data_IF_009531452152
#
_entry.id   IF_009531452152
#
_cell.length_a   1.000
_cell.length_b   1.000
_cell.length_c   1.000
_cell.angle_alpha   90.00
_cell.angle_beta   90.00
_cell.angle_gamma   90.00
#
_symmetry.space_group_name_H-M   'P 1'
#
loop_
_entity.id
_entity.type
_entity.pdbx_description
1 polymer ?
#
# COMPACT_ATOMS: atom_id res chain seq x y z
N UNK A 1 2.13 -2.88 -13.07
CA UNK A 1 1.31 -3.76 -12.03
C UNK A 1 1.77 -3.30 -10.62
N UNK A 2 0.61 -2.65 -10.13
CA UNK A 2 0.81 -1.57 -8.85
C UNK A 2 0.89 -2.68 -7.35
N UNK A 3 0.76 -3.93 -7.75
CA UNK A 3 0.76 -4.91 -6.50
C UNK A 3 1.93 -5.69 -6.59
N UNK A 4 2.44 -6.34 -5.48
CA UNK A 4 1.74 -6.34 -4.14
C UNK A 4 2.79 -5.16 -3.22
N UNK A 5 3.06 -3.88 -4.14
CA UNK A 5 4.56 -3.24 -3.22
C UNK A 5 3.84 -2.68 -1.97
N UNK A 6 2.90 -2.31 -1.75
CA UNK A 6 2.53 -1.60 -0.09
C UNK A 6 3.02 -2.87 0.51
N UNK A 7 2.27 -3.96 -0.01
CA UNK A 7 1.93 -4.80 0.96
C UNK A 7 3.27 -5.83 1.50
N UNK A 8 3.90 -5.50 0.49
CA UNK A 8 5.86 -5.86 0.93
C UNK A 8 6.21 -5.43 2.01
N UNK A 9 6.06 -4.07 1.32
CA UNK A 9 6.94 -2.96 2.63
C UNK A 9 6.17 -3.16 3.87
N UNK A 10 4.72 -3.32 3.98
CA UNK A 10 4.49 -3.61 5.37
C UNK A 10 4.97 -4.81 6.07
N UNK A 11 4.57 -5.89 5.65
CA UNK A 11 5.10 -6.86 5.64
C UNK A 11 6.74 -7.18 6.12
N UNK A 12 7.71 -6.30 5.32
CA UNK A 12 9.13 -6.56 5.93
C UNK A 12 8.63 -5.68 6.79
N UNK A 13 8.54 -4.31 7.03
CA UNK A 13 8.86 -3.42 7.89
C UNK A 13 7.80 -3.62 9.05
N UNK A 14 6.54 -4.00 9.51
CA UNK A 14 5.74 -4.30 10.49
C UNK A 14 6.43 -6.12 11.34
N UNK A 15 6.95 -6.68 10.72
CA UNK A 15 7.96 -7.92 10.60
C UNK A 15 6.53 -8.98 11.34
N UNK A 16 6.93 -10.33 11.35
CA UNK A 16 6.40 -11.29 11.47
C UNK A 16 5.46 -11.31 12.42
N UNK A 17 4.90 -10.95 13.41
CA UNK A 17 3.87 -11.00 14.15
C UNK A 17 2.57 -10.21 13.69
N UNK A 18 2.54 -9.36 12.18
CA UNK A 18 1.49 -8.60 11.46
C UNK A 18 1.50 -9.91 9.90
N UNK A 19 0.04 -9.76 10.09
CA UNK A 19 -0.52 -10.45 8.39
C UNK A 19 -0.92 -9.01 7.81
N UNK A 20 -0.72 -9.39 6.62
CA UNK A 20 -0.74 -8.05 5.75
C UNK A 20 -1.52 -8.69 4.79
N UNK A 21 -2.48 -8.01 3.67
CA UNK A 21 -2.95 -8.89 2.30
C UNK A 21 -3.76 -7.56 2.00
N UNK A 22 -3.70 -7.56 0.95
CA UNK A 22 -4.46 -6.64 -0.42
C UNK A 22 -5.98 -6.79 0.12
N UNK A 23 -6.34 -6.55 0.76
CA UNK A 23 -8.09 -6.19 0.70
C UNK A 23 -8.75 -5.72 -0.75
N UNK A 24 -8.48 -4.86 -1.46
CA UNK A 24 -9.19 -4.23 -3.10
C UNK A 24 -8.13 -3.25 -3.29
N UNK A 25 -8.75 -3.05 -4.97
CA UNK A 25 -7.94 -1.73 -5.52
C UNK A 25 -9.08 -1.41 -6.56
N UNK A 26 -8.95 -0.12 -6.51
CA UNK A 26 -9.26 0.78 -8.13
C UNK A 26 -8.09 1.78 -8.35
N UNK A 27 -8.36 1.46 -10.23
CA UNK A 27 -7.62 2.42 -10.77
C UNK A 27 -8.72 3.39 -11.47
N UNK A 28 -7.96 4.59 -11.24
CA UNK A 28 -8.41 5.84 -12.37
C UNK A 28 -7.55 5.89 -13.48
N UNK A 29 -8.27 5.05 -14.85
CA UNK A 29 -7.36 5.88 -15.92
C UNK A 29 -7.63 7.05 -16.46
N UNK A 30 -6.68 7.65 -15.89
CA UNK A 30 -6.51 9.10 -16.68
C UNK A 30 -6.15 9.25 -17.71
N UNK A 31 -5.22 8.52 -18.38
CA UNK A 31 -4.39 8.87 -19.51
C UNK A 31 -4.17 7.97 -20.33
N UNK A 32 -3.92 7.35 -21.56
CA UNK A 32 -3.41 6.40 -22.18
C UNK A 32 -2.15 6.00 -22.40
N UNK A 33 -1.51 5.33 -21.45
CA UNK A 33 0.31 4.91 -20.92
C UNK A 33 0.54 4.67 -22.80
N UNK A 34 1.61 5.47 -23.57
CA UNK A 34 2.13 5.27 -24.46
C UNK A 34 3.42 4.63 -24.53
N UNK A 35 4.43 5.13 -23.67
CA UNK A 35 5.51 4.40 -23.50
C UNK A 35 5.64 3.98 -21.85
N UNK A 36 7.06 4.13 -21.59
CA UNK A 36 7.08 3.52 -20.85
C UNK A 36 6.48 4.68 -19.24
N UNK A 37 5.85 3.61 -18.10
CA UNK A 37 5.10 4.09 -16.79
C UNK A 37 5.61 3.52 -15.56
N UNK A 38 6.51 4.58 -14.53
CA UNK A 38 6.91 4.14 -12.98
C UNK A 38 5.98 4.61 -12.18
N UNK A 39 6.02 4.10 -11.13
CA UNK A 39 5.23 4.55 -10.26
C UNK A 39 6.30 4.19 -8.51
N UNK A 40 6.02 5.49 -7.56
CA UNK A 40 7.00 5.13 -6.56
C UNK A 40 6.21 5.17 -5.06
N UNK A 41 6.55 4.04 -4.87
CA UNK A 41 5.52 3.86 -3.38
C UNK A 41 6.36 3.98 -2.21
N UNK A 42 5.93 4.41 -0.78
CA UNK A 42 6.45 5.03 0.35
C UNK A 42 5.59 4.71 0.75
N UNK A 43 5.91 4.45 2.77
CA UNK A 43 5.68 4.35 3.79
C UNK A 43 6.24 4.63 4.79
N UNK A 44 5.51 5.91 5.09
CA UNK A 44 6.78 6.40 6.30
C UNK A 44 7.01 5.90 8.13
N UNK A 45 7.67 6.15 8.33
CA UNK A 45 7.66 5.54 9.68
C UNK A 45 6.72 6.27 11.20
N UNK A 46 6.19 7.55 10.83
CA UNK A 46 4.69 7.38 11.55
C UNK A 46 3.30 6.99 11.10
N UNK A 47 3.72 6.05 10.27
CA UNK A 47 2.33 5.48 9.13
C UNK A 47 2.79 3.80 10.02
N UNK A 48 4.01 3.59 9.80
CA UNK A 48 4.42 2.16 10.54
C UNK A 48 4.13 1.92 12.21
N UNK A 49 4.61 3.62 12.91
CA UNK A 49 3.82 3.74 14.48
C UNK A 49 2.41 3.78 14.55
N UNK A 50 1.27 4.33 13.54
CA UNK A 50 0.29 4.43 13.82
C UNK A 50 -0.31 3.12 13.54
N UNK A 51 -0.15 1.96 12.59
CA UNK A 51 -0.66 0.54 12.22
C UNK A 51 -0.12 -0.15 13.71
N UNK A 52 0.92 0.21 13.71
CA UNK A 52 1.20 -0.55 15.44
C UNK A 52 0.44 -0.41 16.53
N UNK A 53 0.12 1.07 16.86
CA UNK A 53 -0.59 1.33 17.79
C UNK A 53 -1.75 1.37 17.40
N UNK A 54 -2.41 1.52 16.79
CA UNK A 54 -4.35 1.06 16.30
C UNK A 54 -4.42 -0.53 16.89
N UNK A 55 -3.98 -1.56 15.49
CA UNK A 55 -3.46 -2.92 15.93
C UNK A 55 -3.31 -3.67 16.70
N UNK A 56 -2.63 -2.83 17.88
CA UNK A 56 -2.64 -3.07 19.37
C UNK A 56 -3.76 -3.04 20.20
N UNK A 57 -4.51 -2.01 19.93
CA UNK A 57 -5.95 -1.91 20.59
C UNK A 57 -7.25 -2.28 20.15
N UNK A 58 -7.17 -2.42 18.55
CA UNK A 58 -8.35 -3.23 17.89
C UNK A 58 -7.71 -4.04 17.16
N UNK A 59 -6.88 -5.05 17.43
CA UNK A 59 -6.19 -6.21 17.03
C UNK A 59 -6.21 -6.50 14.95
N UNK A 60 -6.91 -5.23 14.25
CA UNK A 60 -6.70 -4.85 12.56
C UNK A 60 -7.05 -3.82 12.81
N UNK A 61 -6.69 -3.16 11.37
CA UNK A 61 -7.02 -2.30 10.61
C UNK A 61 -6.94 -2.57 9.04
N UNK A 62 -7.68 -1.24 8.61
CA UNK A 62 -7.69 -1.00 6.88
C UNK A 62 -6.82 0.26 6.52
N UNK A 63 -5.76 -0.10 6.18
CA UNK A 63 -5.45 1.41 5.47
C UNK A 63 -5.25 1.60 4.23
N UNK A 64 -5.53 2.69 3.83
CA UNK A 64 -5.90 3.06 2.44
C UNK A 64 -4.50 4.20 1.62
N UNK A 65 -3.86 3.24 0.40
CA UNK A 65 -2.72 3.98 -0.40
C UNK A 65 -3.12 4.18 -1.32
N UNK A 66 -2.68 5.64 -1.76
CA UNK A 66 -2.72 5.99 -3.14
C UNK A 66 -1.53 6.04 -3.38
N UNK A 67 -1.35 5.85 -5.14
CA UNK A 67 -0.17 5.91 -5.83
C UNK A 67 -0.21 6.42 -7.08
N UNK A 68 0.37 7.64 -7.48
CA UNK A 68 0.36 7.82 -9.31
C UNK A 68 1.29 6.91 -10.33
N UNK A 69 0.66 6.44 -11.05
CA UNK A 69 1.39 5.67 -12.24
C UNK A 69 1.59 6.86 -13.07
N UNK A 70 2.95 7.55 -13.50
CA UNK A 70 3.50 8.76 -14.51
C UNK A 70 4.23 8.12 -15.09
N UNK A 71 3.84 8.53 -16.55
CA UNK A 71 4.49 8.47 -17.86
C UNK A 71 6.30 9.22 -17.82
N UNK A 72 6.76 9.21 -18.88
CA UNK A 72 8.10 9.43 -19.14
C UNK A 72 8.51 10.84 -18.69
N UNK A 73 7.22 11.90 -19.18
CA UNK A 73 7.33 13.61 -18.77
C UNK A 73 6.30 13.44 -17.36
N UNK A 74 6.68 12.64 -16.46
CA UNK A 74 6.09 12.89 -15.02
C UNK A 74 4.32 13.05 -15.29
N UNK A 75 3.51 13.31 -16.05
CA UNK A 75 2.06 12.94 -16.46
C UNK A 75 1.87 11.85 -15.57
N UNK A 76 0.38 12.08 -14.99
CA UNK A 76 -0.23 10.84 -14.60
C UNK A 76 -1.13 10.31 -15.41
N UNK A 77 -0.94 8.96 -15.30
CA UNK A 77 -1.35 8.02 -16.55
C UNK A 77 -2.84 7.63 -15.62
N UNK A 78 -2.24 7.16 -14.44
CA UNK A 78 -3.47 6.40 -13.74
C UNK A 78 -2.91 7.06 -12.02
N UNK A 79 -4.04 6.60 -11.77
CA UNK A 79 -4.39 6.77 -10.43
C UNK A 79 -4.56 5.32 -9.57
N UNK A 80 -4.30 4.52 -8.85
CA UNK A 80 -4.26 3.47 -7.99
C UNK A 80 -4.42 3.62 -6.73
N UNK A 81 -6.01 3.25 -6.30
CA UNK A 81 -5.96 3.01 -5.20
C UNK A 81 -6.15 1.71 -4.18
N UNK A 82 -5.25 1.74 -3.41
CA UNK A 82 -5.25 0.15 -2.58
C UNK A 82 -5.59 0.38 -0.68
N UNK A 83 -6.54 -0.69 -0.36
CA UNK A 83 -7.52 -0.83 0.39
C UNK A 83 -6.59 -2.31 0.74
N UNK A 84 -5.80 -2.34 2.21
CA UNK A 84 -4.62 -3.31 2.66
C UNK A 84 -5.30 -3.80 4.19
N UNK A 85 -5.45 -4.68 4.53
CA UNK A 85 -5.90 -5.31 5.82
C UNK A 85 -4.54 -5.75 6.28
N UNK A 86 -4.39 -5.23 7.85
CA UNK A 86 -2.92 -5.25 8.81
C UNK A 86 -4.13 -5.71 9.73
N UNK A 87 -2.84 -7.16 10.48
CA UNK A 87 -3.73 -7.94 11.67
C UNK A 87 -2.10 -8.08 12.62
N UNK A 88 -2.79 -7.99 13.99
CA UNK A 88 -1.55 -8.75 14.79
C UNK A 88 -2.08 -10.20 14.83
N UNK A 89 -0.92 -10.96 14.30
CA UNK A 89 -1.33 -12.58 14.84
C UNK A 89 -0.84 -12.84 15.84
N UNK A 90 -1.59 -13.54 17.04
CA UNK A 90 -1.60 -14.27 18.76
C UNK A 90 -0.32 -15.63 17.95
N UNK A 91 0.64 -14.70 17.97
CA UNK A 91 1.68 -16.06 18.33
C UNK A 91 2.03 -16.60 19.58
N UNK A 92 1.33 -18.14 19.72
CA UNK A 92 1.54 -18.75 20.78
C UNK A 92 3.03 -19.38 21.44
#
# INVERSE_FOLDING_TARGET
MCDPFYMALLIRNLGPDYMVWDKGASIDFVRPGTGEVHAVFQISEEELAEIKHIVQKERKTIRHYEVEVKGEQGEVVALVKKELYVRKLNRR
#
